data_IF_502228004923
#
_entry.id   IF_502228004923
#
_cell.length_a   1.000
_cell.length_b   1.000
_cell.length_c   1.000
_cell.angle_alpha   90.00
_cell.angle_beta   90.00
_cell.angle_gamma   90.00
#
_symmetry.space_group_name_H-M   'P 1'
#
loop_
_entity.id
_entity.type
_entity.pdbx_description
1 polymer ?
#
# COMPACT_ATOMS: atom_id res chain seq x y z
N UNK A 1 0.16 -31.50 -3.52
CA UNK A 1 -0.40 -30.75 -3.95
C UNK A 1 -1.73 -30.25 -4.76
N UNK A 2 -2.69 -29.14 -3.40
CA UNK A 2 -3.89 -29.39 -4.06
C UNK A 2 -4.72 -28.66 -4.94
N UNK A 3 -4.48 -29.08 -5.78
CA UNK A 3 -5.11 -28.62 -7.48
C UNK A 3 -6.26 -27.56 -7.21
N UNK A 4 -7.20 -28.80 -6.76
CA UNK A 4 -8.75 -27.57 -6.57
C UNK A 4 -8.56 -26.69 -5.68
N UNK A 5 -7.42 -26.13 -5.02
CA UNK A 5 -7.65 -25.08 -3.74
C UNK A 5 -6.78 -23.92 -5.09
N UNK A 6 -5.84 -23.92 -5.85
CA UNK A 6 -4.66 -23.33 -6.37
C UNK A 6 -5.93 -22.72 -7.64
N UNK A 7 -6.67 -23.85 -8.37
CA UNK A 7 -8.03 -23.44 -9.32
C UNK A 7 -9.26 -22.14 -8.84
N UNK A 8 -9.82 -22.56 -7.41
CA UNK A 8 -10.12 -21.13 -6.80
C UNK A 8 -9.69 -20.24 -6.62
N UNK A 9 -8.05 -20.27 -6.11
CA UNK A 9 -7.24 -19.17 -5.88
C UNK A 9 -7.44 -18.16 -7.51
N UNK A 10 -6.78 -18.84 -8.35
CA UNK A 10 -6.49 -18.35 -9.78
C UNK A 10 -8.04 -17.81 -10.57
N UNK A 11 -8.84 -18.39 -10.27
CA UNK A 11 -10.52 -18.30 -10.99
C UNK A 11 -10.89 -17.11 -12.03
N UNK A 12 -10.59 -16.08 -11.42
CA UNK A 12 -10.43 -14.99 -12.24
C UNK A 12 -9.06 -14.99 -13.78
N UNK A 13 -7.83 -15.22 -12.88
CA UNK A 13 -7.27 -15.82 -14.47
C UNK A 13 -7.46 -16.76 -15.58
N UNK A 14 -8.20 -17.93 -14.76
CA UNK A 14 -8.90 -18.84 -16.11
C UNK A 14 -10.19 -18.02 -16.54
N UNK A 15 -11.11 -17.74 -15.78
CA UNK A 15 -12.14 -16.41 -16.58
C UNK A 15 -11.67 -15.78 -16.98
N UNK A 16 -11.14 -15.16 -17.41
CA UNK A 16 -10.47 -14.25 -18.32
C UNK A 16 -9.57 -15.06 -19.28
N UNK A 17 -8.72 -15.87 -19.10
CA UNK A 17 -8.34 -16.75 -20.26
C UNK A 17 -8.95 -17.43 -21.38
N UNK A 18 -10.54 -17.70 -20.26
CA UNK A 18 -11.71 -18.86 -21.06
C UNK A 18 -12.39 -17.25 -22.14
N UNK A 19 -12.62 -16.25 -21.57
CA UNK A 19 -12.94 -15.26 -22.14
C UNK A 19 -12.37 -14.79 -23.19
N UNK A 20 -10.75 -14.95 -23.30
CA UNK A 20 -10.05 -14.62 -24.58
C UNK A 20 -9.86 -15.17 -25.26
N UNK A 21 -9.95 -16.53 -25.17
CA UNK A 21 -10.09 -17.60 -26.16
C UNK A 21 -11.44 -17.67 -26.95
N UNK A 22 -12.60 -17.55 -25.97
CA UNK A 22 -13.94 -17.35 -26.71
C UNK A 22 -13.61 -15.90 -27.88
N UNK A 23 -13.15 -15.01 -26.70
CA UNK A 23 -13.38 -13.62 -27.90
C UNK A 23 -12.15 -13.67 -29.42
N UNK A 24 -10.92 -14.68 -29.14
CA UNK A 24 -10.50 -14.97 -30.11
C UNK A 24 -11.09 -15.40 -31.29
N UNK A 25 -11.95 -16.65 -30.99
CA UNK A 25 -12.99 -17.38 -31.82
C UNK A 25 -13.70 -16.27 -32.62
N UNK A 26 -14.18 -15.74 -31.66
CA UNK A 26 -15.63 -14.50 -32.41
C UNK A 26 -14.88 -13.25 -33.71
N UNK A 27 -13.94 -13.09 -33.08
CA UNK A 27 -13.00 -12.02 -33.65
C UNK A 27 -11.56 -12.34 -34.34
N UNK A 28 -10.80 -13.17 -35.76
CA UNK A 28 -9.88 -13.74 -35.81
C UNK A 28 -9.01 -12.43 -36.20
N UNK A 29 -8.68 -11.80 -35.29
CA UNK A 29 -7.15 -11.07 -34.22
C UNK A 29 -6.25 -11.90 -35.30
N UNK A 30 -5.17 -11.61 -35.45
CA UNK A 30 -3.89 -12.78 -35.79
C UNK A 30 -3.53 -12.51 -34.44
N UNK A 31 -2.89 -13.58 -34.07
CA UNK A 31 -2.64 -13.85 -32.45
C UNK A 31 -1.53 -13.50 -32.50
N UNK A 32 -0.10 -12.86 -33.31
CA UNK A 32 0.59 -12.19 -33.03
C UNK A 32 0.66 -10.98 -33.21
N UNK A 33 -0.61 -9.88 -33.32
CA UNK A 33 -0.98 -8.50 -32.73
C UNK A 33 -1.28 -8.52 -30.95
N UNK A 34 -1.74 -9.59 -30.53
CA UNK A 34 -1.57 -10.00 -29.13
C UNK A 34 -0.93 -8.95 -28.04
N UNK A 35 0.35 -9.17 -28.20
CA UNK A 35 1.83 -8.40 -27.89
C UNK A 35 1.42 -6.50 -27.64
N UNK A 36 1.01 -6.37 -28.52
CA UNK A 36 0.75 -5.00 -29.22
C UNK A 36 -0.79 -4.42 -28.32
N UNK A 37 -1.47 -4.42 -28.00
CA UNK A 37 -2.28 -4.48 -27.14
C UNK A 37 -1.84 -4.40 -25.23
N UNK A 38 -0.62 -4.77 -25.81
CA UNK A 38 -0.15 -4.55 -23.63
C UNK A 38 0.86 -3.43 -23.88
N UNK A 39 0.58 -2.52 -23.10
CA UNK A 39 1.59 -1.84 -22.54
C UNK A 39 2.66 -2.19 -22.05
N UNK A 40 3.60 -2.55 -22.67
CA UNK A 40 4.84 -3.04 -22.02
C UNK A 40 5.54 -2.51 -21.20
N UNK A 41 5.65 -0.63 -21.65
CA UNK A 41 6.35 0.20 -20.73
C UNK A 41 5.70 0.50 -19.23
N UNK A 42 4.49 0.26 -19.70
CA UNK A 42 3.40 0.43 -18.30
C UNK A 42 4.25 -0.90 -17.24
N UNK A 43 3.59 -1.72 -17.85
CA UNK A 43 3.88 -3.17 -17.03
C UNK A 43 5.59 -2.97 -16.33
N UNK A 44 6.28 -2.75 -17.27
CA UNK A 44 7.87 -2.90 -16.84
C UNK A 44 7.91 -1.53 -15.80
N UNK A 45 7.57 -0.52 -15.55
CA UNK A 45 7.38 0.51 -14.19
C UNK A 45 6.52 0.01 -13.31
N UNK A 46 5.28 -0.34 -13.63
CA UNK A 46 4.93 -1.35 -12.85
C UNK A 46 5.45 -2.60 -12.17
N UNK A 47 6.17 -3.38 -12.29
CA UNK A 47 7.19 -4.54 -12.05
C UNK A 47 8.25 -3.74 -11.26
N UNK A 48 8.93 -2.97 -11.66
CA UNK A 48 9.90 -1.76 -11.01
C UNK A 48 9.70 -1.11 -9.89
N UNK A 49 8.27 -0.99 -9.27
CA UNK A 49 7.86 -0.11 -8.33
C UNK A 49 7.84 -1.16 -7.58
N UNK A 50 7.14 -2.16 -7.74
CA UNK A 50 6.74 -3.63 -7.22
C UNK A 50 8.35 -4.14 -6.11
N UNK A 51 9.10 -3.79 -6.94
CA UNK A 51 10.38 -4.33 -7.04
C UNK A 51 11.11 -3.76 -5.42
N UNK A 52 10.96 -2.36 -6.18
CA UNK A 52 11.58 -1.42 -5.16
C UNK A 52 10.92 -1.52 -3.70
N UNK A 53 9.43 -1.34 -3.80
CA UNK A 53 8.45 -1.44 -3.07
C UNK A 53 8.96 -2.44 -2.10
N UNK A 54 8.65 -4.19 -2.55
CA UNK A 54 9.09 -5.36 -1.74
C UNK A 54 10.93 -4.97 -1.06
N UNK A 55 11.67 -4.36 -2.23
CA UNK A 55 13.40 -4.16 -1.47
C UNK A 55 13.02 -3.37 -0.38
N UNK A 56 12.32 -2.32 -0.36
CA UNK A 56 12.41 -1.26 0.67
C UNK A 56 12.12 -1.74 1.77
N UNK A 57 11.18 -2.92 1.85
CA UNK A 57 10.41 -3.73 2.63
C UNK A 57 11.30 -4.32 3.49
N UNK A 58 12.01 -5.49 2.51
CA UNK A 58 12.87 -6.36 3.02
C UNK A 58 14.03 -5.71 3.73
N UNK A 59 14.76 -4.61 2.89
CA UNK A 59 15.65 -3.70 3.92
C UNK A 59 15.77 -3.05 5.18
N UNK A 60 14.29 -3.51 5.80
CA UNK A 60 14.44 -3.05 7.06
C UNK A 60 14.06 -1.38 7.24
N UNK A 61 14.36 -0.59 6.00
CA UNK A 61 14.08 1.07 6.26
C UNK A 61 12.15 1.22 6.95
N UNK A 62 11.41 0.27 6.58
CA UNK A 62 9.96 0.80 6.74
C UNK A 62 9.44 0.54 8.30
N UNK A 63 10.48 -0.41 8.58
CA UNK A 63 10.31 -0.69 9.72
C UNK A 63 11.08 0.45 11.21
N UNK A 64 12.02 0.70 10.31
CA UNK A 64 12.68 1.80 11.46
C UNK A 64 11.50 3.10 11.03
N UNK A 65 10.60 3.54 10.13
CA UNK A 65 10.05 4.38 10.31
C UNK A 65 8.92 4.44 10.58
N UNK A 66 8.24 2.92 10.44
CA UNK A 66 7.55 2.71 11.59
C UNK A 66 7.29 2.65 13.03
N UNK A 67 8.69 2.40 13.66
CA UNK A 67 9.22 2.76 15.01
C UNK A 67 9.28 4.58 15.17
N UNK A 68 9.33 5.39 14.30
CA UNK A 68 9.74 6.34 14.70
C UNK A 68 7.97 7.08 14.41
N UNK A 69 7.26 6.70 13.58
CA UNK A 69 5.72 7.47 13.51
C UNK A 69 5.12 6.93 14.81
N UNK A 70 5.75 5.28 14.92
CA UNK A 70 4.55 4.80 16.22
C UNK A 70 5.22 5.70 17.67
N UNK A 71 6.35 5.83 17.63
CA UNK A 71 6.88 6.77 18.75
C UNK A 71 6.25 8.12 18.91
N UNK A 72 5.46 8.75 18.20
CA UNK A 72 4.85 10.40 18.21
C UNK A 72 3.31 9.81 18.03
N UNK A 73 2.77 8.56 17.96
CA UNK A 73 1.00 8.25 18.16
C UNK A 73 0.70 7.35 18.88
N UNK A 74 0.54 8.32 19.96
CA UNK A 74 0.00 7.76 21.49
C UNK A 74 -1.49 6.83 21.56
N UNK A 75 -2.19 6.94 20.15
CA UNK A 75 -4.05 5.82 20.24
C UNK A 75 -3.37 5.30 18.64
N UNK A 76 -4.60 4.22 18.30
CA UNK A 76 -4.88 4.16 17.05
C UNK A 76 -5.67 4.82 16.18
N UNK A 77 -6.48 5.96 17.13
CA UNK A 77 -7.06 6.90 16.01
C UNK A 77 -6.66 7.70 15.50
N UNK A 78 -5.51 8.48 16.38
CA UNK A 78 -4.02 9.33 15.73
C UNK A 78 -3.34 8.78 14.57
N UNK A 79 -2.75 7.75 14.67
CA UNK A 79 -2.27 6.91 14.22
C UNK A 79 -2.74 6.56 12.59
N UNK A 80 -4.32 6.36 12.64
CA UNK A 80 -5.12 6.32 11.32
C UNK A 80 -5.28 7.21 10.80
N UNK A 81 -5.43 8.36 10.95
CA UNK A 81 -5.88 9.81 10.64
C UNK A 81 -4.11 10.62 10.23
N UNK A 82 -2.93 9.91 10.86
CA UNK A 82 -1.74 10.25 10.42
C UNK A 82 -2.05 9.85 9.06
N UNK A 83 -2.23 8.01 9.23
CA UNK A 83 -1.17 7.45 7.55
C UNK A 83 -2.88 7.94 6.45
N UNK A 84 -3.72 8.12 7.08
CA UNK A 84 -5.29 8.28 6.12
C UNK A 84 -4.82 10.12 5.72
N UNK A 85 -4.02 11.05 6.09
CA UNK A 85 -3.81 12.03 5.39
C UNK A 85 -2.52 11.78 4.64
N UNK A 86 -1.44 11.36 5.43
CA UNK A 86 -0.45 11.23 4.64
C UNK A 86 -0.77 10.26 3.10
N UNK A 87 -1.35 9.40 2.53
CA UNK A 87 -1.70 8.81 1.68
C UNK A 87 -2.72 10.00 1.07
N UNK A 88 -3.94 10.51 1.75
CA UNK A 88 -4.51 11.45 0.41
C UNK A 88 -3.26 12.51 -0.11
N UNK A 89 -2.36 12.88 0.74
CA UNK A 89 -1.09 13.60 0.35
C UNK A 89 -0.37 12.92 -0.85
N UNK A 90 -0.06 12.23 -0.50
CA UNK A 90 0.52 11.36 -1.68
C UNK A 90 -0.04 11.41 -2.74
N UNK A 91 -1.23 10.90 -2.82
CA UNK A 91 -2.11 10.02 -4.05
C UNK A 91 -2.56 11.82 -4.53
N UNK A 92 -2.32 12.93 -4.41
CA UNK A 92 -2.43 14.25 -4.95
C UNK A 92 -1.15 14.20 -5.83
N UNK A 93 -0.05 13.86 -5.24
CA UNK A 93 0.98 13.97 -6.37
C UNK A 93 1.10 13.01 -7.18
N UNK A 94 1.46 12.13 -6.57
CA UNK A 94 1.53 10.30 -6.94
C UNK A 94 0.10 9.99 -7.78
N UNK A 95 0.12 8.73 -8.49
CA UNK A 95 -1.19 8.09 -8.83
C UNK A 95 -1.82 7.79 -7.64
N UNK A 96 -2.92 6.84 -7.25
CA UNK A 96 -3.65 6.38 -6.38
C UNK A 96 -2.65 5.43 -5.75
N UNK A 97 -2.43 4.15 -7.11
CA UNK A 97 -2.16 2.99 -7.36
C UNK A 97 -0.15 3.25 -6.25
N UNK A 98 -0.20 4.09 -6.83
CA UNK A 98 1.70 4.48 -6.42
C UNK A 98 1.63 5.08 -4.94
N UNK A 99 0.75 5.55 -4.72
CA UNK A 99 0.81 6.19 -3.06
C UNK A 99 0.29 5.04 -2.95
N UNK A 100 -0.54 4.26 -2.68
CA UNK A 100 -0.91 3.16 -1.81
C UNK A 100 0.01 2.29 -1.99
N UNK A 101 1.70 2.06 -3.11
CA UNK A 101 2.61 1.14 -3.09
C UNK A 101 3.33 1.81 -1.91
N UNK A 102 3.55 3.01 -1.86
CA UNK A 102 4.50 3.72 -0.19
C UNK A 102 4.00 3.41 1.28
N UNK A 103 2.51 3.84 0.93
CA UNK A 103 1.94 4.02 2.35
C UNK A 103 1.47 2.43 2.96
N UNK A 104 1.42 1.73 2.22
CA UNK A 104 0.55 -0.15 2.33
C UNK A 104 1.59 -0.98 3.01
N UNK A 105 3.11 -0.80 2.29
CA UNK A 105 4.07 -1.50 3.08
C UNK A 105 4.17 -1.17 5.07
N UNK A 106 4.29 0.39 4.75
CA UNK A 106 4.89 1.08 6.26
C UNK A 106 3.67 0.72 7.11
N UNK A 107 2.37 0.43 6.41
CA UNK A 107 1.30 0.25 7.56
C UNK A 107 1.21 -1.05 8.21
N UNK A 108 1.79 -2.36 7.08
CA UNK A 108 2.15 -3.53 7.09
C UNK A 108 3.37 -3.86 8.16
N UNK A 109 4.38 -2.74 7.84
CA UNK A 109 4.94 -3.19 8.95
C UNK A 109 5.11 -2.40 10.57
N UNK A 110 3.88 -1.72 10.80
CA UNK A 110 3.46 -1.63 11.95
C UNK A 110 2.67 -2.53 12.49
N UNK A 111 1.61 -3.23 11.99
CA UNK A 111 1.35 -4.88 12.18
C UNK A 111 1.95 -5.52 13.02
N UNK A 112 3.46 -5.61 12.52
CA UNK A 112 4.48 -6.35 13.41
C UNK A 112 4.78 -6.17 14.34
N UNK A 113 4.97 -4.21 14.77
CA UNK A 113 4.98 -3.56 15.96
C UNK A 113 3.50 -4.00 17.21
N UNK A 114 2.36 -4.00 16.06
CA UNK A 114 1.09 -3.57 17.30
C UNK A 114 0.58 -5.17 17.53
N UNK A 115 1.00 -6.02 17.11
CA UNK A 115 0.03 -7.25 17.14
C UNK A 115 -1.66 -7.26 16.96
N UNK A 116 -1.67 -6.06 16.10
CA UNK A 116 -3.12 -6.20 15.41
C UNK A 116 -2.97 -6.17 13.92
N UNK A 117 -4.67 -6.93 14.00
CA UNK A 117 -4.36 -6.39 12.43
C UNK A 117 -5.22 -4.82 11.87
N UNK A 118 -4.56 -4.62 10.81
CA UNK A 118 -4.44 -3.57 10.15
C UNK A 118 -4.71 -3.00 8.43
N UNK A 119 -5.57 -4.42 7.95
CA UNK A 119 -6.38 -5.08 7.36
C UNK A 119 -7.47 -3.52 7.04
N UNK A 120 -8.46 -3.11 8.29
CA UNK A 120 -9.02 -1.87 8.57
C UNK A 120 -8.43 -0.55 8.14
N UNK A 121 -7.48 -0.36 8.31
CA UNK A 121 -6.58 0.78 8.17
C UNK A 121 -6.15 0.61 6.60
N UNK A 122 -6.01 -0.09 5.88
CA UNK A 122 -5.35 -0.51 4.74
C UNK A 122 -6.59 0.21 3.63
N UNK A 123 -8.09 -0.25 4.03
CA UNK A 123 -8.88 -0.02 3.27
C UNK A 123 -9.48 1.25 3.14
N UNK A 124 -8.90 1.70 4.77
CA UNK A 124 -9.34 3.45 4.71
C UNK A 124 -8.20 4.10 3.65
N UNK A 125 -6.96 3.53 3.71
CA UNK A 125 -6.00 3.98 3.27
C UNK A 125 -6.39 4.13 1.58
N UNK A 126 -6.70 3.23 1.11
CA UNK A 126 -7.01 3.30 0.04
C UNK A 126 -8.24 3.56 -0.60
N UNK A 127 -9.29 3.93 0.22
CA UNK A 127 -10.04 5.79 0.49
C UNK A 127 -9.65 6.69 0.05
N UNK A 128 -8.88 6.78 1.32
CA UNK A 128 -8.21 8.63 0.86
C UNK A 128 -7.23 8.56 -0.18
N UNK A 129 -6.44 7.54 -0.76
CA UNK A 129 -5.76 7.51 -1.70
C UNK A 129 -6.86 8.19 -3.10
N UNK A 130 -8.35 7.22 -3.24
CA UNK A 130 -8.95 7.87 -3.90
C UNK A 130 -9.86 9.33 -4.15
N UNK A 131 -9.85 9.58 -2.60
CA UNK A 131 -10.06 11.02 -2.82
C UNK A 131 -8.73 12.26 -2.34
N UNK A 132 -7.64 11.86 -2.16
CA UNK A 132 -6.57 12.49 -2.64
C UNK A 132 -6.43 12.75 -3.93
N UNK A 133 -6.20 11.42 -4.82
CA UNK A 133 -5.73 11.82 -6.03
C UNK A 133 -6.96 12.99 -6.90
N UNK A 134 -8.52 12.24 -6.54
CA UNK A 134 -9.10 13.34 -7.13
C UNK A 134 -9.12 14.83 -7.09
N UNK A 135 -7.95 15.52 -6.69
CA UNK A 135 -7.77 16.69 -6.23
C UNK A 135 -7.35 17.38 -7.42
N UNK A 136 -6.14 16.68 -8.04
CA UNK A 136 -5.40 17.12 -8.84
C UNK A 136 -5.22 16.50 -10.24
N UNK A 137 -4.67 16.72 -11.49
CA UNK A 137 -4.42 16.19 -12.39
C UNK A 137 -3.94 14.97 -12.76
N UNK A 138 -2.67 15.01 -11.96
CA UNK A 138 -1.41 14.19 -11.59
C UNK A 138 -1.79 12.74 -10.91
N UNK A 139 -2.85 13.49 -10.21
CA UNK A 139 -3.26 12.31 -9.05
C UNK A 139 -4.34 11.24 -9.78
N UNK A 140 -4.64 10.59 -11.17
CA UNK A 140 -4.65 9.87 -11.56
C UNK A 140 -5.06 9.77 -12.74
N UNK A 141 -4.63 9.33 -13.80
CA UNK A 141 -5.26 8.87 -15.39
C UNK A 141 -6.18 9.45 -15.78
N UNK A 142 -7.49 9.65 -14.72
CA UNK A 142 -9.00 10.05 -15.51
C UNK A 142 -8.93 11.38 -15.45
N UNK A 143 -8.27 12.06 -14.19
CA UNK A 143 -7.65 12.98 -14.11
C UNK A 143 -6.76 13.99 -15.35
N UNK A 144 -5.92 13.26 -15.58
CA UNK A 144 -5.49 13.86 -17.21
C UNK A 144 -5.93 13.90 -17.70
N UNK A 145 -6.98 13.13 -18.44
CA UNK A 145 -7.33 12.94 -19.90
C UNK A 145 -8.98 13.99 -19.33
N UNK A 146 -9.38 14.06 -18.15
CA UNK A 146 -10.27 15.43 -18.45
C UNK A 146 -9.78 16.60 -18.12
N UNK A 147 -8.60 16.64 -17.76
CA UNK A 147 -8.01 17.79 -17.85
C UNK A 147 -6.93 18.69 -19.14
N UNK A 148 -6.44 17.34 -19.45
CA UNK A 148 -6.41 17.81 -21.40
C UNK A 148 -7.48 17.87 -22.51
N UNK A 149 -8.37 17.17 -22.43
CA UNK A 149 -9.89 17.33 -23.20
C UNK A 149 -10.41 18.99 -22.99
N UNK A 150 -10.59 19.42 -21.32
CA UNK A 150 -10.99 20.73 -21.27
C UNK A 150 -10.04 22.01 -21.49
N UNK A 151 -8.53 21.35 -21.53
CA UNK A 151 -7.77 22.66 -21.86
C UNK A 151 -7.73 23.50 -20.70
N UNK A 152 -7.63 23.26 -19.37
CA UNK A 152 -7.73 24.46 -18.62
C UNK A 152 -6.55 24.60 -17.77
N UNK A 153 -6.33 25.63 -17.14
CA UNK A 153 -4.59 25.45 -16.27
C UNK A 153 -5.06 24.37 -15.01
N UNK A 154 -3.81 23.72 -14.72
CA UNK A 154 -3.79 23.03 -13.41
C UNK A 154 -4.23 23.79 -12.13
N UNK A 155 -4.36 24.69 -11.60
CA UNK A 155 -5.00 25.68 -10.83
C UNK A 155 -6.01 25.78 -10.82
N UNK A 156 -7.01 26.14 -12.24
CA UNK A 156 -8.34 25.72 -12.00
C UNK A 156 -8.89 24.88 -12.37
N UNK A 157 -8.15 23.59 -12.82
CA UNK A 157 -9.01 21.85 -12.34
C UNK A 157 -8.50 22.01 -10.99
N UNK A 158 -7.96 22.41 -10.18
CA UNK A 158 -7.72 22.12 -9.08
C UNK A 158 -8.70 22.90 -7.95
N UNK A 159 -8.93 24.08 -8.71
CA UNK A 159 -10.33 25.32 -7.78
C UNK A 159 -11.25 24.73 -7.82
N UNK A 160 -11.53 23.66 -9.42
CA UNK A 160 -13.63 23.26 -9.83
C UNK A 160 -13.59 21.62 -9.14
N UNK A 161 -12.19 21.02 -8.71
CA UNK A 161 -12.43 19.70 -7.72
C UNK A 161 -12.29 20.41 -6.43
N UNK A 162 -11.96 21.18 -5.76
CA UNK A 162 -11.72 21.68 -4.45
C UNK A 162 -12.88 21.80 -3.52
N UNK A 163 -14.01 21.83 -4.20
CA UNK A 163 -15.55 21.83 -3.37
C UNK A 163 -15.88 20.53 -3.42
N UNK A 164 -15.55 19.62 -4.49
CA UNK A 164 -15.85 17.94 -4.04
C UNK A 164 -14.92 17.61 -2.58
N UNK A 165 -14.01 17.79 -2.75
CA UNK A 165 -12.38 17.42 -1.74
C UNK A 165 -12.95 18.45 -0.80
N UNK A 166 -13.63 19.13 -0.54
CA UNK A 166 -14.04 19.96 0.74
C UNK A 166 -15.11 19.16 1.59
N UNK A 167 -15.93 18.15 0.86
CA UNK A 167 -17.26 17.28 1.48
C UNK A 167 -16.70 15.98 1.45
N UNK A 168 -15.49 15.24 0.50
CA UNK A 168 -15.21 13.99 0.97
C UNK A 168 -13.94 13.79 1.46
N UNK A 169 -13.11 14.65 2.34
CA UNK A 169 -12.18 14.53 3.09
C UNK A 169 -12.55 14.43 4.62
N UNK A 170 -13.50 15.66 4.65
CA UNK A 170 -13.78 15.37 6.06
C UNK A 170 -14.53 14.55 6.32
N UNK A 171 -15.92 14.08 5.13
CA UNK A 171 -16.12 12.77 5.31
C UNK A 171 -15.72 11.46 5.84
N UNK A 172 -14.10 11.33 4.29
CA UNK A 172 -13.45 10.51 5.62
C UNK A 172 -12.83 10.67 7.04
N UNK A 173 -12.75 11.37 7.44
CA UNK A 173 -12.04 12.01 8.57
C UNK A 173 -13.26 11.89 9.34
N UNK A 174 -14.39 11.91 9.16
CA UNK A 174 -15.45 11.20 10.10
C UNK A 174 -15.85 9.94 10.29
N UNK A 175 -15.72 9.16 9.03
CA UNK A 175 -15.77 7.80 8.78
C UNK A 175 -14.68 7.35 9.90
N UNK A 176 -13.15 7.76 9.86
CA UNK A 176 -12.10 7.01 10.33
C UNK A 176 -12.28 7.64 11.69
N UNK A 177 -13.13 8.79 12.42
CA UNK A 177 -13.03 8.98 13.55
C UNK A 177 -13.98 8.19 14.62
N UNK A 178 -14.82 7.71 13.72
CA UNK A 178 -15.99 6.67 13.92
C UNK A 178 -15.15 5.30 14.11
N UNK A 179 -14.36 4.94 13.31
CA UNK A 179 -14.31 3.79 12.83
C UNK A 179 -12.64 2.99 13.69
N UNK A 180 -11.90 4.08 14.30
CA UNK A 180 -10.64 4.05 14.81
C UNK A 180 -11.37 4.03 16.54
N UNK A 181 -10.95 3.60 17.59
CA UNK A 181 -10.72 3.96 18.57
C UNK A 181 -9.66 4.44 19.53
N UNK A 182 -9.77 5.22 19.97
CA UNK A 182 -8.98 6.20 21.11
C UNK A 182 -8.01 5.30 22.08
N UNK A 183 -8.07 3.87 21.32
CA UNK A 183 -7.07 3.00 22.24
C UNK A 183 -5.46 3.28 22.32
N UNK A 184 -4.98 3.37 23.38
CA UNK A 184 -3.19 2.89 23.60
C UNK A 184 -3.02 2.07 22.70
N UNK A 185 -1.79 2.42 21.51
CA UNK A 185 -1.08 1.48 21.38
C UNK A 185 -0.20 0.93 22.27
N UNK A 186 0.00 -0.21 22.51
CA UNK A 186 0.74 -1.40 22.89
C UNK A 186 2.13 -1.41 21.96
N UNK A 187 2.64 -0.95 22.14
CA UNK A 187 4.49 -1.32 21.60
C UNK A 187 4.30 -2.39 22.01
N UNK A 188 5.13 -3.52 21.30
CA UNK A 188 5.83 -4.72 21.31
C UNK A 188 7.14 -3.92 22.05
N UNK A 189 7.52 -4.05 23.32
CA UNK A 189 8.21 -3.32 24.22
C UNK A 189 9.86 -4.60 23.68
N UNK A 190 10.47 -4.46 23.15
CA UNK A 190 11.80 -4.85 22.42
C UNK A 190 12.03 -6.48 22.83
N UNK A 191 11.09 -7.23 22.41
CA UNK A 191 11.68 -8.58 22.09
C UNK A 191 12.44 -9.28 21.17
N UNK A 192 13.09 -8.56 20.62
CA UNK A 192 14.04 -8.72 19.63
C UNK A 192 15.28 -8.63 19.74
N UNK A 193 15.89 -7.46 21.50
CA UNK A 193 16.54 -7.12 21.60
C UNK A 193 17.12 -7.92 23.26
N UNK A 194 16.00 -8.35 23.16
CA UNK A 194 16.04 -8.97 24.71
C UNK A 194 16.80 -10.49 24.10
N UNK A 195 15.99 -11.27 23.11
CA UNK A 195 16.25 -12.56 22.31
C UNK A 195 17.75 -12.15 21.67
N UNK A 196 18.35 -11.45 20.89
CA UNK A 196 19.45 -11.12 20.58
C UNK A 196 20.75 -10.97 21.78
N UNK A 197 20.30 -10.59 22.84
CA UNK A 197 20.98 -10.73 24.35
C UNK A 197 21.28 -11.61 24.92
N UNK A 198 20.13 -12.56 24.82
CA UNK A 198 20.13 -13.87 25.12
C UNK A 198 20.65 -14.68 24.55
N UNK A 199 20.66 -15.02 23.52
CA UNK A 199 21.66 -15.12 22.70
C UNK A 199 22.84 -15.11 22.41
N UNK A 200 23.03 -13.92 22.58
CA UNK A 200 24.60 -13.60 22.95
C UNK A 200 25.16 -14.14 24.07
N UNK A 201 24.51 -13.94 25.29
CA UNK A 201 24.47 -14.19 26.67
C UNK A 201 24.82 -16.21 26.72
N UNK A 202 23.72 -16.89 25.92
CA UNK A 202 24.02 -18.09 25.64
C UNK A 202 25.31 -18.56 25.41
N UNK A 203 25.15 -17.77 23.76
CA UNK A 203 26.91 -17.96 23.20
C UNK A 203 27.60 -17.80 23.75
N UNK A 204 27.92 -16.74 24.59
CA UNK A 204 28.98 -16.82 25.59
C UNK A 204 29.07 -17.46 26.68
N UNK A 205 28.28 -18.09 27.37
CA UNK A 205 27.89 -19.13 28.47
C UNK A 205 28.26 -20.90 27.78
N UNK A 206 27.84 -20.87 26.89
CA UNK A 206 28.45 -22.28 26.18
C UNK A 206 29.94 -22.42 25.50
N UNK A 207 30.66 -20.89 25.52
CA UNK A 207 31.78 -21.09 25.33
C UNK A 207 32.97 -20.89 27.31
N UNK A 208 32.64 -20.40 27.69
CA UNK A 208 32.95 -20.34 29.22
C UNK A 208 33.51 -22.13 29.69
N UNK A 209 32.62 -23.19 28.59
CA UNK A 209 32.77 -24.62 29.22
C UNK A 209 34.20 -25.42 28.16
N UNK A 210 34.99 -24.46 28.14
CA UNK A 210 36.32 -25.10 27.72
C UNK A 210 37.33 -25.89 28.72
N UNK A 211 37.48 -26.84 28.94
CA UNK A 211 38.53 -27.16 30.08
C UNK A 211 39.71 -26.90 29.36
N UNK A 212 40.11 -26.03 30.65
CA UNK A 212 41.78 -26.16 30.69
C UNK A 212 42.44 -27.50 31.02
N UNK A 213 42.91 -28.06 29.92
CA UNK A 213 43.95 -29.45 30.21
C UNK A 213 45.25 -28.75 29.03
#
# INVERSE_FOLDING_TARGET
>A
MNYRKKIKEEALLISLLILLFILSLMSPYQIKEYPYFVHWKTIAILAGLLLISTGLKESGLLHMFSEKILSHMNTERKLAFFLILLTAFFSSFLTNDVALFVVVPLTLGMQNLLNRDVSKLIIFEAISANVGSSLTPIGNPQNIFIWQKWGISFLSFIIKLFPLISILLPLLFMFTFISFKNTKLEKQRKQAHIEKFLAISSFLNNISYFPTN
#
